data_IF_761417875908
#
_entry.id   IF_761417875908
#
_cell.length_a   1.000
_cell.length_b   1.000
_cell.length_c   1.000
_cell.angle_alpha   90.00
_cell.angle_beta   90.00
_cell.angle_gamma   90.00
#
_symmetry.space_group_name_H-M   'P 1'
#
loop_
_entity.id
_entity.type
_entity.pdbx_description
1 polymer ?
#
# COMPACT_ATOMS: atom_id res chain seq x y z
N UNK A 1 41.70 -44.69 -5.20
CA UNK A 1 42.46 -45.00 -4.30
C UNK A 1 43.77 -44.13 -4.84
N UNK A 2 43.85 -43.50 -3.78
CA UNK A 2 45.30 -42.13 -3.86
C UNK A 2 46.35 -42.42 -4.60
N UNK A 3 46.78 -41.80 -5.59
CA UNK A 3 48.57 -41.50 -5.66
C UNK A 3 48.73 -40.19 -5.62
N UNK A 4 49.56 -39.88 -4.77
CA UNK A 4 50.81 -38.21 -4.37
C UNK A 4 51.95 -38.43 -5.43
N UNK A 5 51.97 -37.22 -6.03
CA UNK A 5 53.09 -36.04 -6.25
C UNK A 5 54.05 -36.76 -7.87
N UNK A 6 53.93 -35.53 -8.64
CA UNK A 6 55.34 -35.48 -8.95
C UNK A 6 55.44 -33.84 -9.68
N UNK A 7 56.08 -33.16 -8.97
CA UNK A 7 56.27 -31.56 -8.78
C UNK A 7 57.50 -31.81 -10.38
N UNK A 8 57.51 -30.58 -10.87
CA UNK A 8 58.58 -30.21 -12.12
C UNK A 8 57.55 -29.72 -13.08
N UNK A 9 57.60 -28.36 -13.90
CA UNK A 9 58.88 -27.56 -13.44
C UNK A 9 58.21 -25.90 -13.48
N UNK A 10 58.38 -24.84 -12.71
CA UNK A 10 58.10 -23.86 -12.81
C UNK A 10 58.91 -23.17 -14.19
N UNK A 11 58.21 -22.38 -15.03
CA UNK A 11 58.67 -21.33 -15.66
C UNK A 11 57.41 -20.56 -16.50
N UNK A 12 57.11 -19.74 -15.79
CA UNK A 12 56.42 -18.23 -16.49
C UNK A 12 56.21 -17.03 -15.83
N UNK A 13 57.37 -16.10 -16.32
CA UNK A 13 58.11 -14.80 -16.45
C UNK A 13 56.80 -14.01 -17.13
N UNK A 14 55.94 -13.69 -16.49
CA UNK A 14 55.82 -12.01 -16.63
C UNK A 14 54.55 -11.48 -15.23
N UNK A 15 55.25 -11.04 -14.88
CA UNK A 15 54.47 -10.24 -14.17
C UNK A 15 54.22 -8.48 -14.83
N UNK A 16 52.75 -8.44 -15.18
CA UNK A 16 52.70 -6.93 -15.50
C UNK A 16 51.00 -7.10 -15.02
N UNK A 17 50.49 -6.43 -14.12
CA UNK A 17 49.35 -5.89 -14.06
C UNK A 17 48.35 -6.97 -13.11
N UNK A 18 48.54 -6.81 -11.73
CA UNK A 18 48.07 -7.36 -10.65
C UNK A 18 47.62 -6.17 -10.14
N UNK A 19 46.23 -5.61 -10.60
CA UNK A 19 45.71 -4.51 -10.17
C UNK A 19 43.94 -4.58 -10.18
N UNK A 20 43.70 -5.37 -8.84
CA UNK A 20 42.10 -6.01 -8.47
C UNK A 20 42.25 -5.38 -7.60
N UNK A 21 41.72 -4.01 -6.87
CA UNK A 21 41.07 -2.95 -6.19
C UNK A 21 39.94 -3.56 -5.73
N UNK A 22 39.04 -4.49 -5.53
CA UNK A 22 38.38 -4.52 -3.85
C UNK A 22 36.71 -4.05 -4.62
N UNK A 23 36.06 -5.71 -4.61
CA UNK A 23 34.78 -5.28 -4.17
C UNK A 23 34.45 -4.71 -3.23
N UNK A 24 33.71 -3.26 -2.98
CA UNK A 24 32.55 -3.25 -2.08
C UNK A 24 32.54 -1.31 -2.12
N UNK A 25 31.70 -1.19 -3.19
CA UNK A 25 30.47 -0.86 -3.20
C UNK A 25 29.29 -0.48 -4.22
N UNK A 26 28.54 -1.88 -3.69
CA UNK A 26 27.38 -1.65 -4.20
C UNK A 26 26.86 -0.42 -3.73
N UNK A 27 26.87 0.74 -4.35
CA UNK A 27 26.08 1.72 -3.33
C UNK A 27 24.63 1.07 -2.99
N UNK A 28 24.12 0.76 -2.00
CA UNK A 28 23.13 0.29 -1.16
C UNK A 28 22.52 1.50 -1.78
N UNK A 29 21.31 1.22 -2.75
CA UNK A 29 20.18 1.97 -2.40
C UNK A 29 19.83 2.37 -1.57
N UNK A 30 20.14 4.10 -1.30
CA UNK A 30 19.58 4.28 -0.36
C UNK A 30 18.31 5.19 -0.60
N UNK A 31 17.03 3.65 -0.48
CA UNK A 31 16.04 4.06 -0.38
C UNK A 31 16.07 5.97 0.08
N UNK A 32 15.83 6.89 -0.80
CA UNK A 32 15.35 8.24 -0.14
C UNK A 32 14.28 8.41 0.71
N UNK A 33 14.36 8.37 1.93
CA UNK A 33 13.06 8.59 2.50
C UNK A 33 12.56 9.76 1.85
N UNK A 34 11.29 9.53 1.47
CA UNK A 34 10.67 10.51 0.90
C UNK A 34 9.65 10.72 1.53
N UNK A 35 9.56 10.47 2.67
CA UNK A 35 8.78 10.37 4.02
C UNK A 35 7.48 9.60 3.61
N UNK A 36 6.26 9.54 4.58
CA UNK A 36 5.07 9.10 4.29
C UNK A 36 4.32 9.19 3.18
N UNK A 37 3.93 8.39 2.35
CA UNK A 37 3.04 8.40 0.93
C UNK A 37 1.47 8.38 1.34
N UNK A 38 0.61 9.08 1.26
CA UNK A 38 -0.24 9.83 1.18
C UNK A 38 -1.38 8.87 0.54
N UNK A 39 -2.52 8.00 1.03
CA UNK A 39 -3.70 7.36 0.52
C UNK A 39 -3.71 8.32 -0.66
N UNK A 40 -3.83 7.82 -2.11
CA UNK A 40 -5.42 8.74 -2.78
C UNK A 40 -6.55 7.95 -2.63
N UNK A 41 -7.67 8.47 -2.98
CA UNK A 41 -9.12 7.97 -2.95
C UNK A 41 -9.56 6.86 -3.51
N UNK A 42 -8.47 6.47 -4.53
CA UNK A 42 -9.09 5.18 -5.03
C UNK A 42 -8.88 3.71 -3.99
N UNK A 43 -7.09 4.03 -3.82
CA UNK A 43 -6.16 3.29 -2.80
C UNK A 43 -6.95 2.86 -1.73
N UNK A 44 -7.39 4.52 -0.38
CA UNK A 44 -8.00 4.62 0.33
C UNK A 44 -9.68 3.80 0.28
N UNK A 45 -10.29 3.66 -1.11
CA UNK A 45 -11.93 3.12 -1.21
C UNK A 45 -11.20 1.62 -1.84
N UNK A 46 -10.21 1.00 -1.92
CA UNK A 46 -9.71 -0.43 -2.20
C UNK A 46 -9.81 -0.74 -0.94
N UNK A 47 -8.62 -0.17 -0.09
CA UNK A 47 -8.18 -0.88 0.62
C UNK A 47 -9.87 -1.22 1.85
N UNK A 48 -11.04 -0.20 1.67
CA UNK A 48 -12.28 -0.58 2.85
C UNK A 48 -12.66 -1.85 1.97
N UNK A 49 -12.75 -1.73 0.66
CA UNK A 49 -13.58 -3.17 0.28
C UNK A 49 -12.62 -4.41 0.29
N UNK A 50 -11.09 -4.19 0.31
CA UNK A 50 -10.59 -5.26 0.59
C UNK A 50 -10.46 -5.68 1.91
N UNK A 51 -10.74 -4.97 3.12
CA UNK A 51 -11.14 -5.25 4.43
C UNK A 51 -12.62 -5.67 4.88
N UNK A 52 -13.04 -5.19 3.92
CA UNK A 52 -14.92 -5.34 4.19
C UNK A 52 -14.77 -4.83 5.26
N UNK A 53 -14.67 -3.35 5.39
CA UNK A 53 -15.08 -2.44 6.43
C UNK A 53 -16.44 -2.03 6.22
N UNK A 54 -17.29 -2.22 7.70
CA UNK A 54 -18.55 -1.29 7.65
C UNK A 54 -18.75 -0.05 7.74
N UNK A 55 -19.60 1.17 7.21
CA UNK A 55 -19.58 2.40 6.97
C UNK A 55 -18.48 2.88 8.00
N UNK A 56 -19.23 2.57 9.12
CA UNK A 56 -18.43 3.03 10.49
C UNK A 56 -17.09 2.94 11.04
N UNK A 57 -16.22 1.69 10.78
CA UNK A 57 -15.05 1.30 10.08
C UNK A 57 -14.37 1.77 9.33
N UNK A 58 -14.77 1.80 7.93
CA UNK A 58 -14.74 3.20 6.84
C UNK A 58 -14.23 4.48 7.47
N UNK A 59 -15.37 5.37 8.23
CA UNK A 59 -14.84 6.48 8.92
C UNK A 59 -13.97 6.36 9.69
N UNK A 60 -13.72 5.44 10.49
CA UNK A 60 -13.01 5.79 12.00
C UNK A 60 -11.62 5.37 10.74
N UNK A 61 -11.48 4.14 10.19
CA UNK A 61 -9.99 4.19 9.49
C UNK A 61 -9.47 5.79 8.63
N UNK A 62 -10.47 6.34 8.14
CA UNK A 62 -10.37 7.28 7.08
C UNK A 62 -9.93 8.88 7.94
N UNK A 63 -10.90 8.84 9.51
CA UNK A 63 -10.15 9.92 10.29
C UNK A 63 -9.07 9.15 11.03
N UNK A 64 -8.71 8.23 11.08
CA UNK A 64 -7.37 7.98 11.53
C UNK A 64 -6.36 8.29 10.37
N UNK A 65 -6.26 8.36 9.16
CA UNK A 65 -5.65 8.39 8.23
C UNK A 65 -5.02 10.06 8.18
N UNK A 66 -6.53 10.62 8.09
CA UNK A 66 -6.64 12.28 8.20
C UNK A 66 -5.87 12.70 9.26
N UNK A 67 -6.15 12.19 10.49
CA UNK A 67 -5.08 12.67 11.58
C UNK A 67 -3.86 12.69 11.32
N UNK A 68 -3.05 11.48 10.72
CA UNK A 68 -1.69 11.03 10.53
C UNK A 68 -1.19 12.31 9.17
N UNK A 69 -2.19 12.95 8.54
CA UNK A 69 -1.73 13.68 7.23
C UNK A 69 -1.31 12.23 6.56
N UNK A 70 -1.71 10.93 5.97
CA UNK A 70 -1.47 10.32 5.07
C UNK A 70 -2.96 9.96 4.24
N UNK A 71 -3.60 11.52 4.15
CA UNK A 71 -4.69 11.14 2.68
C UNK A 71 -4.09 12.32 1.81
N UNK A 72 -4.13 12.21 0.84
CA UNK A 72 -4.19 13.09 -0.11
C UNK A 72 -4.90 14.45 0.09
N UNK A 73 -4.35 15.59 -0.10
CA UNK A 73 -5.83 16.60 0.25
C UNK A 73 -7.18 16.45 -0.62
N UNK A 74 -8.25 16.49 -0.24
CA UNK A 74 -9.78 16.09 -1.14
C UNK A 74 -10.02 14.65 -1.04
N UNK A 75 -9.37 13.91 -0.13
CA UNK A 75 -10.02 12.46 -0.36
C UNK A 75 -10.68 12.30 0.80
N UNK A 76 -12.23 11.75 0.60
CA UNK A 76 -13.12 11.85 0.91
C UNK A 76 -13.32 10.85 2.22
N UNK A 77 -13.80 10.62 3.09
CA UNK A 77 -14.17 9.31 4.11
C UNK A 77 -15.59 8.74 4.47
N UNK A 78 -16.36 10.40 4.22
CA UNK A 78 -17.91 10.21 4.68
C UNK A 78 -18.77 9.74 3.87
N UNK A 79 -19.61 8.41 3.57
CA UNK A 79 -20.21 7.83 3.09
C UNK A 79 -21.39 8.39 2.82
N UNK A 80 -21.82 9.71 2.22
CA UNK A 80 -23.06 10.20 2.43
C UNK A 80 -23.85 9.69 1.50
N UNK A 81 -24.84 8.63 2.36
CA UNK A 81 -26.13 7.90 1.36
C UNK A 81 -26.76 8.95 0.77
N UNK A 82 -27.27 9.06 -0.45
CA UNK A 82 -28.18 9.58 -0.87
C UNK A 82 -29.21 9.05 -1.84
N UNK A 83 -28.92 7.84 -1.74
CA UNK A 83 -29.36 6.53 -2.43
C UNK A 83 -30.86 6.38 -2.07
N UNK A 84 -30.61 6.28 -0.89
CA UNK A 84 -32.38 6.29 0.31
C UNK A 84 -33.22 7.48 -0.47
N UNK A 85 -32.72 8.72 -0.64
CA UNK A 85 -33.48 9.78 -1.19
C UNK A 85 -34.22 9.58 -1.98
N UNK A 86 -34.06 8.87 -3.47
CA UNK A 86 -34.68 8.23 -4.33
C UNK A 86 -36.52 7.12 -4.38
N UNK A 87 -35.75 7.09 -2.43
CA UNK A 87 -36.94 5.71 -1.89
C UNK A 87 -37.89 6.55 -0.62
N UNK A 88 -37.24 8.06 -0.64
CA UNK A 88 -37.94 8.60 0.45
C UNK A 88 -39.43 9.09 -0.02
N UNK A 89 -39.87 9.06 -1.12
CA UNK A 89 -41.17 9.01 -1.52
C UNK A 89 -42.05 7.83 -1.29
N UNK A 90 -41.30 6.69 -0.73
CA UNK A 90 -42.05 5.44 -1.11
C UNK A 90 -42.44 5.26 0.94
N UNK A 91 -42.01 6.15 1.67
CA UNK A 91 -42.08 6.17 2.77
C UNK A 91 -43.02 7.59 3.56
N UNK A 92 -44.16 7.23 4.06
CA UNK A 92 -44.52 8.26 4.92
C UNK A 92 -44.36 8.06 6.21
N UNK A 93 -44.42 9.09 6.93
CA UNK A 93 -44.07 9.11 8.82
C UNK A 93 -45.07 9.94 9.49
N UNK A 94 -46.04 8.77 10.02
CA UNK A 94 -46.79 9.41 11.18
C UNK A 94 -46.44 9.04 12.69
N UNK A 95 -46.28 10.71 13.13
CA UNK A 95 -45.93 10.21 14.66
C UNK A 95 -44.77 9.59 14.66
N UNK A 96 -44.12 8.64 15.14
CA UNK A 96 -43.23 7.94 15.81
C UNK A 96 -42.75 6.54 14.58
N UNK A 97 -43.92 6.62 13.68
CA UNK A 97 -43.77 5.09 12.65
C UNK A 97 -43.59 5.68 11.77
N UNK A 98 -42.89 4.93 10.85
CA UNK A 98 -42.17 4.87 9.27
C UNK A 98 -43.33 3.93 8.76
N UNK A 99 -44.18 4.49 7.98
CA UNK A 99 -45.00 3.39 6.97
C UNK A 99 -44.32 3.43 5.40
N UNK A 100 -44.58 1.95 5.13
CA UNK A 100 -44.15 2.19 3.44
C UNK A 100 -45.32 1.88 2.77
N UNK A 101 -45.13 2.95 1.89
CA UNK A 101 -46.24 3.16 0.93
C UNK A 101 -45.81 2.20 0.11
N UNK A 102 -46.87 1.33 -0.50
CA UNK A 102 -46.70 -0.07 -1.62
C UNK A 102 -45.85 0.74 -2.66
N UNK A 103 -44.59 -0.13 -3.50
CA UNK A 103 -44.34 -0.03 -4.61
C UNK A 103 -45.24 -1.31 -5.41
N UNK A 104 -45.50 -0.72 -6.10
CA UNK A 104 -46.40 -1.29 -7.44
C UNK A 104 -45.32 -2.51 -8.20
#
# INVERSE_FOLDING_TARGET
THCLNRTNDIRSDSEDGDTLPQQDKSSSDFSVDEGPQPFSQSELNHLVRDLGLSKDGAELLGSGLKNKNLLTPGTSFSWYKHREKKFTQFFSKEGKLVLCNEVL
#
